data_IF_158334346980
#
_entry.id   IF_158334346980
#
_cell.length_a   1.000
_cell.length_b   1.000
_cell.length_c   1.000
_cell.angle_alpha   90.00
_cell.angle_beta   90.00
_cell.angle_gamma   90.00
#
_symmetry.space_group_name_H-M   'P 1'
#
loop_
_entity.id
_entity.type
_entity.pdbx_description
1 polymer ?
#
# COMPACT_ATOMS: atom_id res chain seq x y z
N UNK A 1 -11.02 23.37 -11.97
CA UNK A 1 -10.42 22.52 -10.82
C UNK A 1 -8.87 22.46 -11.30
N UNK A 2 -8.37 22.75 -10.50
CA UNK A 2 -6.76 22.32 -11.40
C UNK A 2 -6.52 20.80 -10.89
N UNK A 3 -5.79 20.93 -12.08
CA UNK A 3 -4.97 19.64 -12.02
C UNK A 3 -4.42 18.63 -11.20
N UNK A 4 -3.80 19.09 -9.99
CA UNK A 4 -3.31 18.83 -8.96
C UNK A 4 -4.13 18.36 -7.55
N UNK A 5 -5.13 18.98 -8.12
CA UNK A 5 -6.52 18.99 -7.33
C UNK A 5 -7.36 17.84 -7.45
N UNK A 6 -7.88 17.80 -9.03
CA UNK A 6 -7.67 16.17 -9.98
C UNK A 6 -7.60 15.08 -9.57
N UNK A 7 -6.30 15.53 -9.73
CA UNK A 7 -5.06 13.95 -9.32
C UNK A 7 -5.63 13.57 -7.82
N UNK A 8 -5.54 14.25 -6.76
CA UNK A 8 -5.67 14.18 -5.48
C UNK A 8 -6.93 13.62 -5.06
N UNK A 9 -8.38 13.83 -5.61
CA UNK A 9 -9.66 13.54 -5.23
C UNK A 9 -9.87 12.12 -6.25
N UNK A 10 -9.22 11.77 -7.45
CA UNK A 10 -9.25 10.32 -8.31
C UNK A 10 -8.20 9.40 -7.55
N UNK A 11 -6.99 9.79 -7.04
CA UNK A 11 -6.56 9.04 -5.94
C UNK A 11 -7.18 8.16 -4.72
N UNK A 12 -7.80 9.87 -3.96
CA UNK A 12 -8.56 9.13 -2.88
C UNK A 12 -9.88 8.26 -3.29
N UNK A 13 -10.71 8.65 -4.61
CA UNK A 13 -11.32 8.08 -5.00
C UNK A 13 -11.03 6.57 -5.07
N UNK A 14 -10.09 6.22 -5.44
CA UNK A 14 -9.42 4.80 -5.97
C UNK A 14 -9.03 4.02 -4.63
N UNK A 15 -8.77 4.75 -3.66
CA UNK A 15 -8.26 4.33 -2.30
C UNK A 15 -9.39 4.01 -1.65
N UNK A 16 -10.58 4.68 -1.44
CA UNK A 16 -11.89 4.70 -0.82
C UNK A 16 -12.64 3.08 -1.64
N UNK A 17 -12.40 3.23 -3.08
CA UNK A 17 -12.97 2.16 -3.51
C UNK A 17 -12.31 0.66 -3.24
N UNK A 18 -11.39 0.58 -3.19
CA UNK A 18 -10.11 -0.63 -3.16
C UNK A 18 -10.47 -0.85 -1.97
N UNK A 19 -10.56 0.17 -0.72
CA UNK A 19 -10.82 -0.51 0.90
C UNK A 19 -12.02 -0.78 1.04
N UNK A 20 -12.87 -0.02 0.31
CA UNK A 20 -15.29 -0.29 0.52
C UNK A 20 -14.58 -1.73 0.43
N UNK A 21 -13.94 -2.15 -0.84
CA UNK A 21 -14.15 -3.50 -1.95
C UNK A 21 -13.62 -4.04 -1.00
N UNK A 22 -12.60 -4.41 -0.54
CA UNK A 22 -11.42 -5.08 0.41
C UNK A 22 -12.14 -5.33 2.16
N UNK A 23 -12.59 -4.15 2.54
CA UNK A 23 -13.38 -4.19 3.89
C UNK A 23 -14.74 -5.23 3.82
N UNK A 24 -15.21 -5.06 3.08
CA UNK A 24 -16.61 -5.80 2.37
C UNK A 24 -15.82 -7.30 2.43
N UNK A 25 -15.00 -7.82 1.87
CA UNK A 25 -14.61 -8.82 1.44
C UNK A 25 -13.63 -9.62 2.83
N UNK A 26 -13.19 -8.65 3.73
CA UNK A 26 -11.93 -9.30 4.87
C UNK A 26 -12.78 -10.25 5.51
N UNK A 27 -11.70 -11.02 5.83
CA UNK A 27 -11.87 -12.78 6.71
C UNK A 27 -12.55 -11.88 8.20
N UNK A 28 -13.05 -12.60 8.26
CA UNK A 28 -13.95 -12.43 10.40
C UNK A 28 -13.17 -12.97 11.32
N UNK A 29 -12.57 -14.01 10.72
CA UNK A 29 -11.61 -15.14 11.62
C UNK A 29 -10.10 -15.51 10.93
N UNK A 30 -10.09 -16.73 11.76
CA UNK A 30 -7.83 -16.76 10.89
C UNK A 30 -8.52 -17.40 9.58
N UNK A 31 -7.80 -16.44 8.95
CA UNK A 31 -7.22 -17.49 7.70
C UNK A 31 -6.78 -18.67 7.79
N UNK A 32 -7.10 -19.90 6.94
CA UNK A 32 -5.88 -20.50 6.42
C UNK A 32 -4.29 -20.03 5.85
N UNK A 33 -3.69 -20.82 6.33
CA UNK A 33 -1.46 -20.53 6.08
C UNK A 33 -1.31 -19.92 7.04
N UNK A 34 -0.06 -18.57 6.73
CA UNK A 34 0.36 -17.88 7.50
C UNK A 34 -0.36 -16.89 8.48
N UNK A 35 -1.43 -16.51 8.07
CA UNK A 35 -2.30 -15.45 8.77
C UNK A 35 -2.37 -16.11 10.48
N UNK A 36 -2.65 -17.54 10.76
CA UNK A 36 -3.08 -17.49 12.15
C UNK A 36 -1.61 -17.13 13.12
N UNK A 37 -0.55 -17.99 12.03
CA UNK A 37 0.99 -17.72 13.00
C UNK A 37 1.37 -16.57 13.13
N UNK A 38 1.16 -15.30 11.42
CA UNK A 38 1.17 -13.60 11.86
C UNK A 38 0.47 -13.56 13.00
N UNK A 39 -1.14 -13.63 13.45
CA UNK A 39 -1.89 -13.29 14.18
C UNK A 39 -1.53 -13.55 15.67
N UNK A 40 -1.08 -15.29 15.91
CA UNK A 40 -0.68 -15.62 17.08
C UNK A 40 1.21 -14.98 18.03
N UNK A 41 1.69 -14.42 16.58
CA UNK A 41 3.22 -13.76 17.06
C UNK A 41 2.65 -12.32 17.55
N UNK A 42 2.09 -11.53 16.16
CA UNK A 42 2.01 -10.41 16.47
C UNK A 42 0.95 -10.09 18.28
N UNK A 43 0.00 -11.53 18.70
CA UNK A 43 -0.19 -10.89 19.89
C UNK A 43 0.45 -11.34 21.00
N UNK A 44 1.64 -11.96 21.05
CA UNK A 44 2.53 -12.55 22.23
C UNK A 44 4.07 -11.06 21.81
N UNK A 45 3.97 -10.76 20.48
CA UNK A 45 4.87 -10.23 19.97
C UNK A 45 6.05 -10.98 19.72
N UNK A 46 6.00 -12.17 19.51
CA UNK A 46 6.64 -13.25 19.05
C UNK A 46 7.29 -13.00 17.51
N UNK A 47 8.29 -13.67 17.12
CA UNK A 47 8.23 -13.97 15.53
C UNK A 47 7.83 -14.68 14.91
N UNK A 48 7.18 -14.97 13.45
CA UNK A 48 6.04 -15.98 12.90
C UNK A 48 7.34 -17.29 12.32
N UNK A 49 8.06 -16.72 11.18
CA UNK A 49 8.69 -17.64 11.05
C UNK A 49 10.05 -16.63 10.50
N UNK A 50 11.46 -16.80 10.89
CA UNK A 50 12.39 -16.33 9.39
C UNK A 50 12.44 -15.96 8.22
N UNK A 51 12.59 -14.66 7.84
CA UNK A 51 13.40 -14.16 8.72
C UNK A 51 12.78 -13.07 9.66
N UNK A 52 11.47 -13.26 10.02
CA UNK A 52 10.69 -12.46 10.60
C UNK A 52 9.98 -11.00 10.08
N UNK A 53 8.98 -10.35 10.42
CA UNK A 53 8.21 -9.55 10.40
C UNK A 53 8.24 -8.54 11.61
N UNK A 54 9.51 -7.70 11.94
CA UNK A 54 9.37 -6.72 13.52
C UNK A 54 8.45 -5.89 13.41
N UNK A 55 8.58 -5.27 12.00
CA UNK A 55 7.60 -3.88 12.14
C UNK A 55 6.49 -4.03 11.89
N UNK A 56 5.96 -5.14 11.09
CA UNK A 56 4.57 -5.53 10.96
C UNK A 56 3.65 -6.21 13.05
N UNK A 57 4.66 -7.23 12.97
CA UNK A 57 4.20 -7.54 14.00
C UNK A 57 3.90 -6.77 15.42
N UNK A 58 4.63 -5.57 15.24
CA UNK A 58 4.71 -4.16 16.37
C UNK A 58 3.27 -3.50 16.07
N UNK A 59 3.09 -3.10 15.04
CA UNK A 59 1.49 -2.27 13.92
C UNK A 59 0.57 -3.15 14.25
N UNK A 60 0.71 -4.49 14.08
CA UNK A 60 -0.42 -5.19 14.38
C UNK A 60 -0.84 -5.76 16.05
N UNK A 61 0.28 -5.52 16.89
CA UNK A 61 0.07 -5.45 18.35
C UNK A 61 -0.45 -4.41 18.86
N UNK A 62 -0.60 -2.93 17.88
CA UNK A 62 -1.01 -1.41 18.46
C UNK A 62 -2.23 -1.72 18.26
N UNK A 63 -2.53 -2.16 16.77
CA UNK A 63 -4.33 -2.60 16.13
C UNK A 63 -5.13 -3.97 17.42
N UNK A 64 -4.02 -4.56 17.62
CA UNK A 64 -4.80 -5.62 18.49
C UNK A 64 -5.25 -4.10 19.44
N UNK A 65 -4.79 -3.93 20.76
CA UNK A 65 -4.33 -3.38 21.59
C UNK A 65 -5.91 -1.92 21.56
N UNK A 66 -5.74 -1.22 20.46
CA UNK A 66 -6.30 -0.21 19.92
C UNK A 66 -7.87 0.01 19.40
N UNK A 67 -7.91 -1.13 18.64
CA UNK A 67 -9.46 -1.36 17.64
C UNK A 67 -10.70 -1.90 18.30
N UNK A 68 -11.71 -1.08 18.14
CA UNK A 68 -12.78 -1.80 19.24
C UNK A 68 -13.08 -2.69 18.21
N UNK A 69 -13.22 -3.90 17.66
CA UNK A 69 -13.50 -4.78 17.15
C UNK A 69 -13.33 -6.87 17.92
N UNK A 70 -14.75 -7.22 17.60
CA UNK A 70 -15.00 -7.92 18.83
C UNK A 70 -13.63 -9.15 18.59
N UNK A 71 -13.22 -9.51 17.56
CA UNK A 71 -12.34 -11.07 17.01
C UNK A 71 -11.11 -10.41 16.80
N UNK A 72 -9.64 -10.82 17.54
CA UNK A 72 -8.40 -10.38 17.19
C UNK A 72 -8.18 -10.84 15.86
N UNK A 73 -8.25 -11.54 14.83
CA UNK A 73 -8.62 -11.67 13.42
C UNK A 73 -8.67 -10.67 12.93
N UNK A 74 -9.61 -10.09 13.27
CA UNK A 74 -10.41 -8.65 12.26
C UNK A 74 -9.43 -7.89 12.32
N UNK A 75 -9.03 -7.26 13.68
CA UNK A 75 -7.71 -6.39 13.77
C UNK A 75 -6.93 -6.45 13.02
N UNK A 76 -6.02 -7.60 12.56
CA UNK A 76 -4.70 -7.96 11.98
C UNK A 76 -4.92 -7.54 10.17
N UNK A 77 -6.11 -8.33 9.94
CA UNK A 77 -6.45 -8.19 8.81
C UNK A 77 -6.93 -6.84 8.40
N UNK A 78 -7.48 -6.11 8.99
CA UNK A 78 -7.96 -4.74 8.71
C UNK A 78 -6.59 -3.75 8.22
N UNK A 79 -5.18 -4.46 8.72
CA UNK A 79 -3.80 -3.74 8.55
C UNK A 79 -3.96 -4.26 7.34
N UNK A 80 -3.88 -5.12 6.68
CA UNK A 80 -3.86 -5.90 4.89
C UNK A 80 -4.63 -4.75 4.10
N UNK A 81 -5.98 -5.85 4.24
CA UNK A 81 -6.66 -4.33 4.25
C UNK A 81 -6.51 -2.40 3.66
N UNK A 82 -5.53 -1.77 4.51
CA UNK A 82 -5.66 -0.75 4.62
C UNK A 82 -4.22 -0.51 3.54
N UNK A 83 -3.49 -1.43 4.32
CA UNK A 83 -2.12 -1.50 3.42
C UNK A 83 -2.27 -1.52 1.80
N UNK A 84 -3.38 -2.51 1.66
CA UNK A 84 -3.36 -3.29 -0.05
C UNK A 84 -4.37 -1.99 -0.72
N UNK A 85 -5.29 -1.44 0.26
CA UNK A 85 -5.86 -0.24 -0.42
C UNK A 85 -5.33 0.54 -0.76
N UNK A 86 -3.96 1.54 0.28
CA UNK A 86 -3.00 2.20 -0.36
C UNK A 86 -1.84 2.29 -1.08
N UNK A 87 -1.91 0.55 -1.39
CA UNK A 87 -0.73 0.23 -2.80
C UNK A 87 -1.77 0.33 -3.55
N UNK A 88 -3.00 0.27 -3.90
CA UNK A 88 -3.86 0.59 -5.36
C UNK A 88 -3.51 1.89 -5.43
N UNK A 89 -3.82 2.74 -4.39
CA UNK A 89 -3.75 4.35 -4.71
C UNK A 89 -2.69 5.37 -4.60
N UNK A 90 -1.06 4.65 -4.42
CA UNK A 90 0.39 4.78 -4.74
C UNK A 90 0.21 3.62 -6.24
N UNK A 91 -0.52 2.65 -6.77
CA UNK A 91 0.11 2.26 -7.94
C UNK A 91 -0.76 3.00 -8.90
N UNK A 92 -1.89 3.99 -8.86
CA UNK A 92 -2.53 4.99 -9.57
C UNK A 92 -1.65 6.52 -9.79
N UNK A 93 -0.88 6.77 -8.59
CA UNK A 93 -0.16 7.92 -8.43
C UNK A 93 1.14 7.35 -9.72
N UNK A 94 1.92 6.57 -9.09
CA UNK A 94 3.07 6.22 -9.45
C UNK A 94 2.94 6.01 -11.46
N UNK A 95 1.57 5.43 -11.70
CA UNK A 95 1.77 5.22 -12.74
C UNK A 95 1.64 6.89 -13.64
N UNK A 96 0.65 7.69 -13.13
CA UNK A 96 0.30 8.96 -13.79
C UNK A 96 1.77 9.80 -13.87
N UNK A 97 2.34 9.57 -12.58
CA UNK A 97 3.86 9.85 -12.78
C UNK A 97 4.81 9.67 -13.45
N UNK A 98 4.84 8.61 -13.63
CA UNK A 98 5.37 7.45 -14.97
C UNK A 98 5.19 7.79 -16.11
N UNK A 99 3.94 7.78 -16.51
CA UNK A 99 3.36 8.02 -17.78
C UNK A 99 3.65 9.62 -18.18
N UNK A 100 3.52 10.91 -17.43
CA UNK A 100 4.03 11.71 -17.77
C UNK A 100 5.28 12.43 -18.01
N UNK A 101 6.55 11.50 -17.14
CA UNK A 101 7.64 10.99 -17.43
C UNK A 101 8.29 11.08 -18.95
N UNK A 102 7.30 9.65 -19.05
CA UNK A 102 8.00 8.88 -20.25
C UNK A 102 7.46 9.96 -21.88
N UNK A 103 6.17 10.37 -21.45
CA UNK A 103 5.17 11.11 -22.57
C UNK A 103 5.75 12.85 -22.65
N UNK A 104 6.85 12.80 -21.53
CA UNK A 104 7.32 14.30 -21.60
C UNK A 104 6.35 15.31 -21.31
N UNK A 105 5.15 14.98 -20.74
CA UNK A 105 4.03 15.88 -20.49
C UNK A 105 3.06 15.69 -22.25
N UNK A 106 3.32 15.46 -22.76
CA UNK A 106 2.94 15.51 -24.18
C UNK A 106 1.70 14.36 -24.32
N UNK A 107 0.91 13.74 -23.27
CA UNK A 107 -0.18 13.30 -23.05
C UNK A 107 -1.15 13.65 -22.96
N UNK A 108 -2.33 13.45 -23.22
CA UNK A 108 -3.91 13.96 -23.10
C UNK A 108 -3.98 14.06 -21.34
N UNK A 109 -4.86 14.59 -20.71
CA UNK A 109 -5.66 14.26 -19.33
C UNK A 109 -5.97 12.84 -18.95
N UNK A 110 -6.95 12.65 -20.51
CA UNK A 110 -7.85 11.96 -20.36
C UNK A 110 -7.03 10.46 -19.92
N UNK A 111 -6.16 9.99 -21.23
CA UNK A 111 -5.08 8.94 -21.21
C UNK A 111 -4.46 8.84 -19.96
N UNK A 112 -4.02 9.87 -19.21
CA UNK A 112 -2.99 9.96 -17.83
C UNK A 112 -4.06 9.12 -17.04
N UNK A 113 -5.05 9.77 -17.13
CA UNK A 113 -6.36 9.36 -15.79
C UNK A 113 -6.46 8.18 -15.74
N UNK A 114 -7.12 7.56 -17.44
CA UNK A 114 -7.36 6.20 -17.65
C UNK A 114 -5.88 4.99 -17.37
N UNK A 115 -4.93 5.31 -18.14
CA UNK A 115 -4.27 4.53 -17.89
C UNK A 115 -3.80 4.58 -16.27
N UNK A 116 -3.89 5.32 -15.44
CA UNK A 116 -3.46 5.14 -14.00
C UNK A 116 -4.65 4.59 -13.64
N UNK A 117 -6.19 4.23 -13.94
CA UNK A 117 -7.27 3.81 -13.56
C UNK A 117 -6.75 2.47 -13.77
N UNK A 118 -6.57 2.09 -14.73
CA UNK A 118 -6.77 0.67 -15.91
C UNK A 118 -5.01 0.36 -14.56
N UNK A 119 -4.13 0.63 -14.48
CA UNK A 119 -3.09 -0.36 -13.84
C UNK A 119 -3.21 -0.06 -12.12
N UNK A 120 -3.81 0.62 -11.56
CA UNK A 120 -4.32 0.62 -10.21
C UNK A 120 -5.04 -0.73 -9.87
N UNK A 121 -6.15 -0.99 -10.79
CA UNK A 121 -7.13 -1.65 -10.93
C UNK A 121 -6.79 -3.14 -11.21
N UNK A 122 -6.20 -3.24 -11.71
CA UNK A 122 -5.21 -4.40 -13.08
C UNK A 122 -4.50 -5.34 -11.77
N UNK A 123 -4.17 -4.09 -10.53
CA UNK A 123 -3.24 -4.79 -9.43
C UNK A 123 -4.02 -4.71 -8.62
N UNK A 124 -5.04 -4.05 -8.23
CA UNK A 124 -6.01 -4.06 -6.62
C UNK A 124 -6.90 -5.34 -7.05
N UNK A 125 -7.34 -5.46 -8.04
CA UNK A 125 -8.33 -6.94 -8.46
C UNK A 125 -7.69 -7.84 -9.24
N UNK A 126 -6.42 -8.03 -9.14
CA UNK A 126 -5.74 -9.47 -9.49
C UNK A 126 -5.97 -10.31 -8.34
N UNK A 127 -6.24 -11.75 -8.44
CA UNK A 127 -6.94 -12.74 -7.77
C UNK A 127 -5.57 -13.15 -6.11
N UNK A 128 -4.63 -13.17 -7.16
CA UNK A 128 -3.00 -13.16 -5.71
C UNK A 128 -3.06 -11.76 -4.95
N UNK A 129 -3.24 -10.49 -5.43
CA UNK A 129 -2.72 -9.31 -4.83
C UNK A 129 -4.35 -9.56 -3.84
N UNK A 130 -5.54 -9.25 -4.38
CA UNK A 130 -6.95 -9.65 -3.66
C UNK A 130 -6.91 -10.68 -2.33
N UNK A 131 -6.74 -11.64 -2.59
CA UNK A 131 -6.39 -13.00 -1.66
C UNK A 131 -5.99 -12.46 -0.35
N UNK A 132 -4.61 -11.77 -0.54
CA UNK A 132 -3.59 -11.27 0.33
C UNK A 132 -4.16 -10.03 1.04
N UNK A 133 -5.12 -9.26 0.05
CA UNK A 133 -5.80 -7.70 0.98
C UNK A 133 -6.64 -8.14 1.70
N UNK A 134 -7.24 -9.50 2.32
CA UNK A 134 -8.63 -9.50 2.69
C UNK A 134 -8.20 -10.62 4.15
N UNK A 135 -7.11 -10.79 4.16
CA UNK A 135 -6.42 -11.46 5.35
C UNK A 135 -5.13 -10.99 6.20
N UNK A 136 -4.65 -11.14 6.97
CA UNK A 136 -3.78 -10.60 7.94
C UNK A 136 -2.23 -11.53 7.06
N UNK A 137 -1.76 -10.59 6.53
CA UNK A 137 -0.56 -10.87 5.22
C UNK A 137 0.33 -9.60 5.17
N UNK A 138 1.47 -10.25 5.29
CA UNK A 138 2.34 -8.72 5.44
C UNK A 138 2.72 -8.45 3.81
N UNK A 139 2.13 -9.20 2.69
CA UNK A 139 2.26 -8.80 1.25
C UNK A 139 2.04 -7.46 1.13
N UNK A 140 0.44 -7.10 1.27
CA UNK A 140 -0.37 -5.37 1.20
C UNK A 140 1.11 -4.25 1.58
N UNK A 141 1.62 -4.32 3.11
CA UNK A 141 2.51 -3.57 3.90
C UNK A 141 3.52 -3.72 3.03
N UNK A 142 3.85 -4.60 2.37
CA UNK A 142 5.13 -4.71 1.56
C UNK A 142 5.07 -4.35 0.18
N UNK A 143 4.27 -3.82 -0.41
CA UNK A 143 3.70 -3.52 -1.75
C UNK A 143 3.24 -2.08 -1.65
N UNK A 144 3.25 -1.61 -0.54
CA UNK A 144 3.22 -0.44 0.08
C UNK A 144 3.96 0.78 -0.02
N UNK A 145 5.06 0.34 0.69
CA UNK A 145 6.19 0.46 0.60
C UNK A 145 6.96 0.45 -0.88
N UNK A 146 6.88 -0.40 -1.55
CA UNK A 146 7.72 -0.66 -2.28
C UNK A 146 7.31 0.26 -3.99
N UNK A 147 5.92 0.69 -3.83
CA UNK A 147 5.47 1.71 -4.30
C UNK A 147 5.61 3.05 -4.47
N UNK A 148 5.46 3.37 -2.78
CA UNK A 148 5.69 4.50 -2.21
C UNK A 148 7.40 4.90 -2.51
N UNK A 149 8.20 3.90 -2.50
CA UNK A 149 9.92 3.84 -2.88
C UNK A 149 9.65 4.35 -4.51
N UNK A 150 8.62 3.59 -5.37
CA UNK A 150 9.01 3.72 -6.69
C UNK A 150 8.48 4.88 -7.25
N UNK A 151 7.55 6.04 -6.56
CA UNK A 151 6.71 7.13 -6.69
C UNK A 151 7.76 8.28 -6.40
N UNK A 152 8.56 7.91 -5.26
CA UNK A 152 9.40 8.91 -4.80
C UNK A 152 10.92 8.61 -5.52
N UNK A 153 11.11 7.94 -6.41
CA UNK A 153 12.05 7.34 -6.86
C UNK A 153 11.96 8.38 -8.27
N UNK A 154 10.91 8.85 -8.97
CA UNK A 154 10.40 9.45 -9.80
C UNK A 154 10.24 10.64 -9.50
N UNK A 155 10.21 11.25 -8.13
CA UNK A 155 9.79 12.29 -7.73
C UNK A 155 11.57 13.31 -7.80
N UNK A 156 12.56 12.10 -7.12
CA UNK A 156 14.03 12.00 -7.06
C UNK A 156 14.19 12.80 -8.42
N UNK A 157 13.96 11.56 -9.27
CA UNK A 157 14.13 11.92 -10.74
C UNK A 157 13.89 13.20 -11.35
N UNK A 158 13.10 13.98 -11.14
CA UNK A 158 12.28 15.02 -11.68
C UNK A 158 13.01 16.45 -11.03
N UNK A 159 13.38 16.22 -9.51
CA UNK A 159 14.32 17.40 -8.51
C UNK A 159 15.05 16.94 -8.38
N UNK A 160 16.20 16.20 -9.47
CA UNK A 160 17.81 16.33 -9.19
C UNK A 160 18.59 17.58 -9.00
N UNK A 161 19.28 17.71 -8.13
CA UNK A 161 19.88 18.79 -7.87
C UNK A 161 19.13 19.89 -6.92
N UNK A 162 18.29 19.46 -6.17
CA UNK A 162 17.86 20.39 -5.24
C UNK A 162 17.76 19.51 -3.81
N UNK A 163 18.31 20.28 -2.61
CA UNK A 163 18.03 19.67 -1.30
C UNK A 163 16.76 18.45 -1.22
N UNK A 164 15.42 19.21 -1.81
CA UNK A 164 14.15 18.35 -1.91
C UNK A 164 14.37 17.14 -2.33
N UNK A 165 14.76 16.86 -3.30
CA UNK A 165 15.06 15.58 -3.86
C UNK A 165 16.50 14.39 -2.96
N UNK A 166 17.55 15.64 -2.56
CA UNK A 166 18.59 14.89 -1.55
C UNK A 166 17.63 13.82 -0.12
N UNK A 167 16.70 14.88 0.03
CA UNK A 167 15.66 14.03 1.50
C UNK A 167 15.11 12.69 0.71
N UNK A 168 14.64 13.01 -0.22
CA UNK A 168 13.61 12.10 -0.60
C UNK A 168 14.65 10.79 -0.80
N UNK A 169 15.97 11.11 -1.24
CA UNK A 169 16.84 9.96 -1.61
C UNK A 169 17.17 9.22 -0.31
N UNK A 170 17.58 9.53 0.90
CA UNK A 170 17.59 9.59 2.46
C UNK A 170 16.35 8.68 2.81
N UNK A 171 15.37 9.49 2.36
CA UNK A 171 13.85 8.50 3.01
C UNK A 171 13.33 7.31 1.79
N UNK A 172 14.28 7.14 0.68
CA UNK A 172 14.16 6.28 -0.16
C UNK A 172 14.70 5.03 0.44
N UNK A 173 15.93 5.43 0.99
CA UNK A 173 17.26 4.00 1.76
C UNK A 173 16.54 3.76 2.78
N UNK A 174 15.82 4.62 4.07
CA UNK A 174 15.19 4.50 5.13
C UNK A 174 13.85 3.29 5.13
N UNK A 175 12.98 3.82 3.89
CA UNK A 175 12.26 2.66 3.79
C UNK A 175 12.53 1.84 3.11
N UNK A 176 13.75 1.41 2.54
CA UNK A 176 13.58 0.18 1.80
C UNK A 176 14.29 -0.84 2.57
N UNK A 177 14.79 -0.41 3.89
CA UNK A 177 15.14 -0.92 4.96
C UNK A 177 14.26 -0.91 6.36
N UNK A 178 13.15 -0.42 5.99
CA UNK A 178 12.33 -0.59 7.13
C UNK A 178 12.12 -1.54 7.93
N UNK A 179 12.30 -3.11 7.35
CA UNK A 179 11.91 -4.29 7.93
C UNK A 179 10.53 -4.40 8.15
N UNK A 180 9.63 -4.12 7.25
CA UNK A 180 8.06 -4.66 6.59
C UNK A 180 8.00 -6.26 6.47
#
# INVERSE_FOLDING_TARGET
MNDKTLQRIMALAVFALAFIVYLATMASTVSFWDCGELLAASNILGNPHPPGNPLFTLIARVFIMVMPLHEIAMRVNFISVLTSALTVMMSFLFTIKALRIIFKGEITNFMLYCGGLIAAFLVGFADTFWFSAVEAEVYGSSMFLVMTISWLTLYWYENRGTPKADRALILIGYLGFLGM
#
